data_IF_237570650669
#
_entry.id   IF_237570650669
#
_cell.length_a   1.000
_cell.length_b   1.000
_cell.length_c   1.000
_cell.angle_alpha   90.00
_cell.angle_beta   90.00
_cell.angle_gamma   90.00
#
_symmetry.space_group_name_H-M   'P 1'
#
loop_
_entity.id
_entity.type
_entity.pdbx_description
1 polymer ?
#
# COMPACT_ATOMS: atom_id res chain seq x y z
N UNK A 1 13.21 19.72 -8.29
CA UNK A 1 12.48 18.54 -8.21
C UNK A 1 12.37 17.94 -9.57
N UNK A 2 13.34 17.02 -10.06
CA UNK A 2 13.66 16.42 -11.28
C UNK A 2 12.19 15.87 -11.45
N UNK A 3 11.63 15.92 -12.31
CA UNK A 3 10.37 14.79 -12.58
C UNK A 3 10.71 13.26 -12.60
N UNK A 4 11.92 13.18 -12.86
CA UNK A 4 12.50 10.99 -13.31
C UNK A 4 12.85 10.73 -11.75
N UNK A 5 12.92 11.43 -10.59
CA UNK A 5 13.32 11.00 -9.26
C UNK A 5 11.99 10.47 -8.65
N UNK A 6 12.12 8.92 -8.27
CA UNK A 6 11.24 8.48 -7.49
C UNK A 6 11.97 8.76 -6.09
N UNK A 7 11.45 8.62 -4.92
CA UNK A 7 11.57 8.25 -3.44
C UNK A 7 11.44 6.24 -3.50
N UNK A 8 12.09 5.40 -2.55
CA UNK A 8 12.14 4.45 -2.30
C UNK A 8 12.41 4.34 -1.06
N UNK A 9 11.31 3.69 -0.52
CA UNK A 9 11.19 3.16 0.93
C UNK A 9 11.48 1.93 1.32
N UNK A 10 12.28 1.67 2.19
CA UNK A 10 12.83 -0.14 2.18
C UNK A 10 12.63 -0.39 3.74
N UNK A 11 11.80 -1.24 3.95
CA UNK A 11 11.31 -1.92 5.25
C UNK A 11 11.52 -3.04 5.41
N UNK A 12 12.45 -3.44 6.62
CA UNK A 12 13.02 -5.21 7.12
C UNK A 12 11.49 -5.55 6.83
N UNK A 13 11.78 -6.68 6.21
CA UNK A 13 10.91 -7.87 5.93
C UNK A 13 10.72 -9.30 7.19
N UNK A 14 11.89 -8.50 8.09
CA UNK A 14 11.77 -9.15 9.11
C UNK A 14 10.55 -8.52 10.00
N UNK A 15 10.04 -8.04 10.37
CA UNK A 15 8.84 -7.09 10.38
C UNK A 15 7.56 -8.24 10.12
N UNK A 16 7.63 -9.12 9.39
CA UNK A 16 6.04 -9.85 9.53
C UNK A 16 6.85 -11.29 10.14
N UNK A 17 8.29 -11.70 9.99
CA UNK A 17 8.99 -12.69 10.73
C UNK A 17 8.77 -13.81 9.25
N UNK A 18 8.79 -15.13 9.99
CA UNK A 18 8.18 -16.47 9.24
C UNK A 18 6.83 -16.67 9.46
N UNK A 19 6.28 -16.05 9.88
CA UNK A 19 4.59 -16.17 9.66
C UNK A 19 3.85 -15.88 8.88
N UNK A 20 3.64 -17.12 7.86
CA UNK A 20 2.88 -17.10 6.90
C UNK A 20 1.52 -16.39 6.78
N UNK A 21 1.01 -16.22 8.02
CA UNK A 21 -0.39 -15.16 8.22
C UNK A 21 -0.35 -13.86 7.95
N UNK A 22 1.31 -13.60 8.99
CA UNK A 22 1.41 -12.24 8.37
C UNK A 22 1.33 -11.60 7.62
N UNK A 23 1.85 -12.46 6.67
CA UNK A 23 2.83 -12.54 5.03
C UNK A 23 0.82 -12.38 4.23
N UNK A 24 0.06 -12.76 4.25
CA UNK A 24 -1.18 -13.36 4.10
C UNK A 24 -1.93 -11.81 4.33
N UNK A 25 -1.83 -11.63 5.48
CA UNK A 25 -2.82 -10.35 5.97
C UNK A 25 -2.08 -9.67 5.37
N UNK A 26 -1.05 -9.11 5.48
CA UNK A 26 0.17 -8.04 4.84
C UNK A 26 -0.49 -7.55 3.21
N UNK A 27 0.00 -9.05 2.58
CA UNK A 27 -0.52 -9.23 1.00
C UNK A 27 -1.98 -8.89 0.41
N UNK A 28 -2.85 -9.22 1.23
CA UNK A 28 -4.48 -8.92 1.12
C UNK A 28 -5.04 -7.50 1.52
N UNK A 29 -4.13 -7.01 2.62
CA UNK A 29 -4.24 -5.52 2.80
C UNK A 29 -3.72 -4.90 1.73
N UNK A 30 -2.65 -4.79 1.44
CA UNK A 30 -1.79 -4.08 0.30
C UNK A 30 -2.89 -4.04 -0.76
N UNK A 31 -3.12 -5.47 -1.09
CA UNK A 31 -4.01 -5.93 -2.70
C UNK A 31 -5.50 -4.83 -2.67
N UNK A 32 -6.02 -4.65 -1.21
CA UNK A 32 -7.29 -4.35 -1.11
C UNK A 32 -7.29 -2.25 -1.06
N UNK A 33 -5.87 -2.25 -1.00
CA UNK A 33 -6.00 -0.20 -0.96
C UNK A 33 -4.88 0.21 -1.11
N UNK A 34 -4.66 -0.13 -2.65
CA UNK A 34 -3.19 0.19 -3.42
C UNK A 34 -3.99 1.09 -4.26
N UNK A 35 -5.03 1.51 -4.49
CA UNK A 35 -5.39 2.57 -4.93
C UNK A 35 -5.40 3.87 -4.24
N UNK A 36 -5.99 3.42 -2.76
CA UNK A 36 -5.65 4.62 -1.73
C UNK A 36 -4.47 4.95 -1.08
N UNK A 37 -3.78 3.63 -1.48
CA UNK A 37 -1.55 4.35 -1.43
C UNK A 37 -1.40 5.02 -2.34
N UNK A 38 -2.05 4.95 -3.60
CA UNK A 38 -1.64 5.65 -4.72
C UNK A 38 -2.24 7.32 -4.55
N UNK A 39 -3.33 7.70 -4.13
CA UNK A 39 -4.06 8.41 -4.42
C UNK A 39 -3.08 9.55 -2.87
N UNK A 40 -3.15 8.95 -1.38
CA UNK A 40 -1.92 9.05 -0.54
C UNK A 40 -1.11 9.44 -0.92
N UNK A 41 -0.21 9.09 -1.80
CA UNK A 41 1.34 8.98 -2.07
C UNK A 41 1.25 10.08 -3.10
N UNK A 42 0.48 10.42 -3.98
CA UNK A 42 0.78 11.26 -5.59
C UNK A 42 -0.07 12.15 -5.02
N UNK A 43 -1.33 12.43 -4.58
CA UNK A 43 -2.42 13.40 -4.46
C UNK A 43 -2.99 13.71 -6.09
N UNK A 44 -3.13 15.34 -6.24
CA UNK A 44 -3.11 15.72 -7.19
C UNK A 44 -2.09 15.57 -8.64
N UNK A 45 -0.89 15.31 -7.83
CA UNK A 45 0.50 15.65 -9.05
C UNK A 45 0.51 13.53 -10.02
N UNK A 46 -0.32 13.06 -9.58
CA UNK A 46 -0.33 11.93 -10.59
C UNK A 46 -0.05 11.99 -12.17
N UNK A 47 -1.27 12.82 -12.66
CA UNK A 47 -0.79 13.65 -13.66
C UNK A 47 0.21 14.12 -14.49
N UNK A 48 0.81 14.62 -13.44
CA UNK A 48 2.18 15.37 -14.34
C UNK A 48 3.08 13.89 -14.33
N UNK A 49 2.91 12.56 -13.93
CA UNK A 49 4.00 11.19 -13.92
C UNK A 49 3.82 10.44 -14.65
N UNK A 50 4.08 10.29 -16.10
CA UNK A 50 3.44 9.53 -17.03
C UNK A 50 4.27 8.47 -17.15
N UNK A 51 5.66 8.87 -16.47
CA UNK A 51 6.84 7.70 -16.64
C UNK A 51 6.97 6.92 -14.99
N UNK A 52 5.64 7.63 -13.95
CA UNK A 52 5.91 6.34 -12.63
C UNK A 52 5.06 5.19 -13.17
N UNK A 53 4.27 4.86 -14.10
CA UNK A 53 4.08 3.43 -14.20
C UNK A 53 5.17 2.57 -15.03
N UNK A 54 6.02 2.98 -15.71
CA UNK A 54 7.34 2.40 -16.25
C UNK A 54 7.79 1.71 -15.00
N UNK A 55 7.95 2.75 -13.85
CA UNK A 55 9.34 1.74 -12.89
C UNK A 55 8.65 1.64 -11.54
N UNK A 56 7.22 2.06 -11.39
CA UNK A 56 6.32 1.75 -10.30
C UNK A 56 4.97 1.53 -10.44
N UNK A 57 5.25 0.45 -11.74
CA UNK A 57 3.27 -0.02 -11.91
C UNK A 57 2.69 -0.58 -10.56
N UNK A 58 1.17 -0.52 -11.03
CA UNK A 58 0.40 -1.37 -9.70
C UNK A 58 1.03 -2.50 -9.73
N UNK A 59 0.88 -2.90 -8.20
CA UNK A 59 1.39 -4.09 -8.29
C UNK A 59 0.22 -5.49 -7.13
N UNK A 60 -1.17 -5.01 -7.72
CA UNK A 60 -2.34 -5.53 -6.54
C UNK A 60 -2.70 -6.23 -7.76
N UNK A 61 -3.03 -5.84 -8.99
CA UNK A 61 -3.73 -7.26 -9.59
C UNK A 61 -2.92 -8.60 -10.07
N UNK A 62 -1.30 -8.21 -9.78
CA UNK A 62 -0.79 -9.42 -10.06
C UNK A 62 -0.67 -10.02 -9.00
N UNK A 63 -0.51 -9.07 -7.73
CA UNK A 63 -0.42 -9.91 -6.01
C UNK A 63 -2.06 -10.75 -6.09
N UNK A 64 -2.83 -10.45 -6.49
CA UNK A 64 -4.80 -11.01 -6.36
C UNK A 64 -4.96 -11.96 -7.59
N UNK A 65 -4.12 -12.05 -8.55
CA UNK A 65 -4.02 -13.27 -9.38
C UNK A 65 -3.26 -14.67 -8.83
N UNK A 66 -2.18 -14.21 -7.79
CA UNK A 66 -1.46 -15.51 -6.92
C UNK A 66 -2.38 -15.62 -5.96
N UNK A 67 -3.50 -14.80 -5.51
CA UNK A 67 -3.95 -14.83 -4.24
C UNK A 67 -5.05 -16.51 -4.16
N UNK A 68 -5.15 -17.04 -4.92
CA UNK A 68 -5.63 -18.44 -4.76
C UNK A 68 -4.49 -19.51 -3.99
N UNK A 69 -3.25 -18.98 -4.34
CA UNK A 69 -2.14 -19.85 -3.91
C UNK A 69 -1.62 -19.67 -2.67
N UNK A 70 -1.78 -17.94 -2.56
CA UNK A 70 -1.35 -17.46 -1.24
C UNK A 70 -2.04 -17.94 -0.34
N UNK A 71 -3.23 -18.08 -0.58
CA UNK A 71 -4.10 -18.91 0.38
C UNK A 71 -3.61 -19.69 1.35
N UNK A 72 -3.56 -20.90 0.33
CA UNK A 72 -3.30 -22.18 0.66
C UNK A 72 -1.82 -22.22 1.06
N UNK A 73 -0.81 -21.09 1.01
CA UNK A 73 0.80 -21.66 1.69
C UNK A 73 0.60 -21.66 2.62
N UNK A 74 1.75 -22.66 2.99
CA UNK A 74 2.28 -23.60 4.50
C UNK A 74 3.08 -22.85 4.91
N UNK A 75 4.06 -22.16 3.91
CA UNK A 75 5.52 -21.68 4.17
C UNK A 75 5.41 -20.40 3.17
N UNK A 76 6.33 -19.49 3.99
CA UNK A 76 7.20 -18.38 3.28
C UNK A 76 7.52 -18.68 2.00
N UNK A 77 8.13 -19.65 1.48
CA UNK A 77 8.52 -19.77 0.02
C UNK A 77 7.16 -20.16 -0.95
N UNK A 78 5.81 -21.10 -0.01
CA UNK A 78 4.66 -20.81 -1.21
C UNK A 78 3.97 -19.37 -1.77
N UNK A 79 4.36 -18.82 -0.70
CA UNK A 79 4.10 -17.45 -1.29
C UNK A 79 4.88 -16.76 -1.99
N UNK A 80 5.86 -16.77 -2.16
CA UNK A 80 7.08 -16.19 -2.86
C UNK A 80 6.83 -17.32 -4.15
N UNK A 81 6.95 -18.32 -4.28
CA UNK A 81 6.15 -18.94 -5.33
C UNK A 81 5.01 -18.53 -6.25
N UNK A 82 3.57 -18.01 -5.59
CA UNK A 82 2.89 -17.88 -6.11
C UNK A 82 2.47 -15.73 -6.40
N UNK A 83 3.93 -15.29 -5.58
CA UNK A 83 3.82 -13.91 -5.98
C UNK A 83 3.82 -13.62 -7.61
N UNK A 84 3.13 -13.12 -8.55
CA UNK A 84 3.78 -12.82 -9.88
C UNK A 84 4.63 -11.78 -10.44
N UNK A 85 4.57 -10.74 -9.00
CA UNK A 85 5.51 -9.87 -9.04
C UNK A 85 7.24 -9.67 -8.70
N UNK A 86 7.68 -10.65 -9.22
CA UNK A 86 8.95 -10.80 -9.31
C UNK A 86 9.53 -9.62 -10.03
N UNK A 87 9.21 -8.56 -10.42
CA UNK A 87 10.24 -8.01 -11.29
C UNK A 87 10.25 -6.67 -10.57
N UNK A 88 11.42 -6.11 -10.83
CA UNK A 88 11.81 -5.13 -9.77
C UNK A 88 11.38 -3.97 -10.65
N UNK A 89 10.53 -3.55 -11.35
CA UNK A 89 10.11 -2.49 -11.37
C UNK A 89 8.29 -2.54 -11.23
N UNK A 90 8.16 -2.81 -9.87
CA UNK A 90 6.86 -2.65 -9.03
C UNK A 90 6.87 -1.45 -8.10
N UNK A 91 5.31 -0.89 -7.73
CA UNK A 91 4.78 -0.71 -6.94
C UNK A 91 5.36 -0.92 -5.34
N UNK A 92 5.25 -2.28 -5.03
CA UNK A 92 5.57 -2.95 -4.12
C UNK A 92 6.67 -3.95 -4.60
N UNK A 93 8.00 -4.06 -4.40
CA UNK A 93 9.11 -4.78 -4.96
C UNK A 93 9.45 -5.82 -3.76
N UNK A 94 9.40 -7.27 -3.92
CA UNK A 94 10.23 -8.13 -3.13
C UNK A 94 11.33 -8.41 -3.69
N UNK A 95 12.04 -7.78 -4.63
CA UNK A 95 12.95 -8.58 -5.18
C UNK A 95 14.39 -8.61 -4.01
N UNK A 96 14.17 -7.95 -2.98
CA UNK A 96 15.37 -7.79 -1.81
C UNK A 96 14.70 -8.80 -0.42
N UNK A 97 13.69 -9.57 -0.81
CA UNK A 97 12.78 -10.28 0.58
C UNK A 97 13.69 -12.02 0.54
N UNK A 98 14.29 -12.34 1.14
CA UNK A 98 14.47 -13.80 1.71
C UNK A 98 13.94 -14.41 1.34
N UNK A 99 12.43 -14.80 1.21
CA UNK A 99 11.67 -15.62 1.61
C UNK A 99 12.78 -17.16 2.05
N UNK A 100 13.49 -17.20 2.58
CA UNK A 100 14.71 -18.31 3.20
C UNK A 100 14.63 -19.22 1.99
N UNK A 101 15.40 -18.56 0.66
CA UNK A 101 15.87 -19.02 -0.17
C UNK A 101 17.90 -19.23 0.44
N UNK A 102 18.41 -20.36 0.58
CA UNK A 102 19.18 -20.59 0.88
C UNK A 102 20.96 -19.70 0.04
N UNK A 103 20.10 -19.53 -1.41
CA UNK A 103 21.11 -19.21 -2.36
C UNK A 103 21.27 -17.37 -1.73
N UNK A 104 20.51 -16.66 -0.96
CA UNK A 104 19.90 -14.89 -0.80
C UNK A 104 20.89 -14.96 0.25
N UNK A 105 22.25 -15.13 0.15
CA UNK A 105 23.44 -14.71 0.85
C UNK A 105 23.35 -13.07 1.42
N UNK A 106 23.28 -12.45 0.33
CA UNK A 106 23.61 -11.28 -0.21
C UNK A 106 22.49 -9.73 0.20
N UNK A 107 21.03 -10.41 0.47
CA UNK A 107 20.06 -9.41 -0.03
C UNK A 107 20.11 -8.48 1.44
N UNK A 108 19.26 -7.58 1.35
CA UNK A 108 18.92 -6.29 2.57
C UNK A 108 17.71 -7.16 2.97
N UNK A 109 16.66 -8.36 3.12
CA UNK A 109 15.88 -8.24 3.51
C UNK A 109 14.37 -7.68 3.94
N UNK A 110 14.24 -6.51 2.91
CA UNK A 110 13.51 -5.83 2.90
C UNK A 110 12.33 -5.54 1.73
N UNK A 111 11.01 -5.25 2.49
CA UNK A 111 9.87 -4.96 1.26
C UNK A 111 10.14 -3.39 0.77
N UNK A 112 10.09 -3.42 -0.53
CA UNK A 112 10.90 -1.86 -1.48
C UNK A 112 8.92 -1.41 -1.80
N UNK A 113 8.80 -0.23 -1.37
CA UNK A 113 7.67 0.98 -1.55
C UNK A 113 8.51 1.49 -2.38
N UNK A 114 7.77 1.37 -4.33
CA UNK A 114 8.47 2.12 -5.13
C UNK A 114 7.78 3.33 -5.56
N UNK A 115 6.53 3.44 -4.75
CA UNK A 115 5.81 4.31 -5.20
C UNK A 115 5.85 5.83 -4.59
N UNK A 116 6.78 6.09 -3.75
CA UNK A 116 6.58 7.34 -2.95
C UNK A 116 7.31 8.26 -4.15
N UNK A 117 6.98 9.78 -4.22
CA UNK A 117 7.44 10.68 -5.54
C UNK A 117 8.90 10.78 -4.44
N UNK A 118 9.98 11.36 -4.73
CA UNK A 118 11.05 12.16 -4.24
C UNK A 118 10.41 13.59 -3.48
N UNK A 119 10.73 14.18 -2.66
CA UNK A 119 10.36 15.25 -1.99
C UNK A 119 11.63 15.37 -1.04
N UNK A 120 11.27 16.57 -0.73
CA UNK A 120 12.49 17.46 0.59
C UNK A 120 11.36 17.86 1.74
N UNK A 121 10.10 17.63 1.74
CA UNK A 121 8.97 17.68 2.68
C UNK A 121 9.61 16.38 3.88
N UNK A 122 10.03 16.94 5.03
CA UNK A 122 10.62 15.69 5.78
C UNK A 122 9.15 15.41 6.15
N UNK A 123 7.86 15.78 6.86
CA UNK A 123 6.21 15.28 7.26
C UNK A 123 5.58 14.24 5.91
N UNK A 124 6.02 14.79 4.69
CA UNK A 124 5.79 13.70 4.00
C UNK A 124 6.48 12.38 3.68
N UNK A 125 7.78 12.36 3.84
CA UNK A 125 8.42 10.90 4.19
C UNK A 125 8.21 10.63 5.16
N UNK A 126 8.25 11.38 6.73
CA UNK A 126 7.83 10.57 7.71
C UNK A 126 6.33 10.01 8.01
N UNK A 127 5.89 10.45 7.30
CA UNK A 127 4.22 10.02 7.33
C UNK A 127 3.80 9.01 6.23
N UNK A 128 4.66 9.08 5.02
CA UNK A 128 4.98 7.74 3.87
C UNK A 128 5.68 6.47 5.05
N UNK A 129 6.89 6.28 5.42
CA UNK A 129 7.54 5.45 6.04
C UNK A 129 6.75 5.37 6.85
N UNK A 130 5.90 6.11 8.03
CA UNK A 130 4.99 5.61 9.02
C UNK A 130 3.75 4.61 8.46
N UNK A 131 2.95 4.82 7.60
CA UNK A 131 2.09 4.25 7.02
C UNK A 131 2.69 2.84 6.44
N UNK A 132 3.39 2.64 5.76
CA UNK A 132 4.27 1.21 5.51
C UNK A 132 4.89 0.48 6.58
N UNK A 133 5.23 1.37 7.50
CA UNK A 133 5.50 0.34 8.58
C UNK A 133 4.39 0.07 9.26
N UNK A 134 3.52 0.87 9.84
CA UNK A 134 2.12 0.23 10.52
C UNK A 134 1.33 -0.28 9.42
N UNK A 135 1.52 -0.75 7.99
CA UNK A 135 0.60 -1.52 7.32
C UNK A 135 1.21 -2.91 7.81
N UNK A 136 3.14 -3.37 7.67
CA UNK A 136 3.49 -4.41 7.89
C UNK A 136 3.51 -4.97 9.73
N UNK A 137 3.35 -3.61 10.44
CA UNK A 137 3.25 -4.15 12.17
C UNK A 137 1.44 -4.35 12.37
N UNK A 138 0.42 -3.79 11.95
CA UNK A 138 -0.90 -4.09 11.78
C UNK A 138 -1.10 -5.76 11.08
N UNK A 139 -0.28 -5.49 9.76
CA UNK A 139 -0.19 -7.27 9.86
C UNK A 139 0.01 -8.48 10.31
N UNK A 140 1.35 -8.16 11.21
CA UNK A 140 2.32 -9.24 11.67
C UNK A 140 1.25 -9.73 13.56
N UNK A 141 0.55 -8.28 13.82
CA UNK A 141 -0.30 -8.06 14.99
C UNK A 141 -1.35 -8.89 14.76
N UNK A 142 -2.15 -9.42 13.85
CA UNK A 142 -2.95 -9.46 13.47
C UNK A 142 -4.36 -9.09 13.95
N UNK A 143 -4.42 -7.86 14.00
CA UNK A 143 -5.30 -6.82 14.12
C UNK A 143 -6.53 -6.43 13.32
N UNK A 144 -6.05 -6.98 12.19
CA UNK A 144 -7.23 -7.02 10.67
C UNK A 144 -7.50 -8.22 11.17
N UNK A 145 -9.24 -8.71 10.64
CA UNK A 145 -10.59 -9.51 10.35
C UNK A 145 -9.82 -10.23 8.92
N UNK A 146 -9.09 -11.21 8.73
CA UNK A 146 -8.82 -11.95 7.72
C UNK A 146 -9.87 -12.04 6.99
N UNK A 147 -10.88 -12.42 7.17
CA UNK A 147 -12.18 -12.73 6.70
C UNK A 147 -13.19 -11.30 6.23
N UNK A 148 -12.71 -10.81 6.98
CA UNK A 148 -12.99 -9.13 6.27
C UNK A 148 -12.46 -8.65 4.97
N UNK A 149 -10.99 -8.86 5.03
CA UNK A 149 -9.85 -8.37 3.54
C UNK A 149 -9.98 -9.64 2.63
N UNK A 150 -10.81 -10.93 2.87
CA UNK A 150 -11.15 -11.51 1.86
C UNK A 150 -12.34 -11.59 1.54
N UNK A 151 -13.45 -10.86 2.02
CA UNK A 151 -14.75 -10.60 1.67
C UNK A 151 -14.39 -9.22 0.71
N UNK A 152 -13.66 -8.25 0.76
CA UNK A 152 -13.54 -7.33 0.37
C UNK A 152 -12.70 -7.46 -0.82
N UNK A 153 -11.73 -8.45 -0.65
CA UNK A 153 -11.17 -8.75 -2.03
C UNK A 153 -11.82 -9.78 -3.14
N UNK A 154 -12.85 -10.38 -2.52
CA UNK A 154 -13.71 -10.96 -3.67
C UNK A 154 -14.83 -10.45 -4.25
N UNK A 155 -15.31 -9.09 -3.67
CA UNK A 155 -16.60 -8.81 -3.72
C UNK A 155 -16.34 -7.02 -3.97
N UNK A 156 -15.40 -6.20 -3.46
CA UNK A 156 -15.19 -5.54 -3.90
C UNK A 156 -13.51 -4.31 -4.29
N UNK A 157 -12.82 -5.55 -4.75
CA UNK A 157 -11.80 -5.51 -5.34
C UNK A 157 -11.81 -5.14 -7.02
N UNK A 158 -10.86 -3.57 -6.75
CA UNK A 158 -10.88 -2.86 -8.35
C UNK A 158 -9.56 -2.85 -8.25
N UNK A 159 -9.18 -3.23 -9.54
CA UNK A 159 -8.15 -2.88 -9.99
C UNK A 159 -7.30 -1.34 -10.16
N UNK A 160 -6.26 -1.15 -10.30
CA UNK A 160 -6.14 0.70 -10.65
C UNK A 160 -6.90 0.82 -12.31
N UNK A 161 -7.52 2.23 -11.63
CA UNK A 161 -8.74 2.27 -12.57
C UNK A 161 -8.47 3.50 -13.15
N UNK A 162 -7.29 4.11 -12.87
CA UNK A 162 -6.55 5.32 -13.40
C UNK A 162 -6.86 6.71 -12.49
N UNK A 163 -6.82 7.68 -12.65
CA UNK A 163 -6.49 8.91 -11.64
C UNK A 163 -8.00 9.12 -11.46
N UNK A 164 -9.23 9.26 -12.28
CA UNK A 164 -10.76 9.79 -12.05
C UNK A 164 -10.93 8.85 -10.76
N UNK A 165 -11.09 7.95 -10.88
CA UNK A 165 -10.78 6.68 -9.13
C UNK A 165 -10.64 7.42 -8.31
N UNK A 166 -9.44 7.47 -8.25
CA UNK A 166 -8.86 8.17 -7.03
C UNK A 166 -9.25 8.97 -6.02
N UNK A 167 -9.93 10.04 -7.02
CA UNK A 167 -10.82 11.05 -6.31
C UNK A 167 -12.18 10.60 -5.85
N UNK A 168 -12.55 9.42 -6.73
CA UNK A 168 -13.98 9.38 -6.11
C UNK A 168 -14.41 9.03 -4.90
N UNK A 169 -16.09 9.03 -4.35
CA UNK A 169 -16.24 8.63 -3.13
C UNK A 169 -15.83 7.30 -2.28
N UNK A 170 -15.65 6.58 -2.98
CA UNK A 170 -15.57 5.03 -3.07
C UNK A 170 -14.07 4.35 -2.60
N UNK A 171 -13.18 5.45 -3.03
CA UNK A 171 -12.19 5.29 -2.76
C UNK A 171 -11.75 6.66 -1.24
N UNK A 172 -12.64 7.41 -1.76
CA UNK A 172 -12.35 7.74 0.20
C UNK A 172 -13.19 7.70 1.34
N UNK A 173 -14.02 6.33 0.70
CA UNK A 173 -14.54 5.68 2.08
C UNK A 173 -13.52 4.46 2.33
N UNK A 174 -12.87 3.73 1.22
CA UNK A 174 -11.80 2.83 1.61
C UNK A 174 -10.28 3.36 2.30
N UNK A 175 -10.02 4.76 2.08
CA UNK A 175 -9.47 5.80 2.36
C UNK A 175 -9.58 5.77 4.36
N UNK A 176 -10.73 5.59 4.29
CA UNK A 176 -11.23 5.98 6.12
C UNK A 176 -11.04 4.26 6.48
N UNK A 177 -11.66 3.80 6.13
CA UNK A 177 -11.15 2.22 5.85
C UNK A 177 -10.52 1.66 6.59
N UNK A 178 -9.13 1.97 5.80
CA UNK A 178 -7.54 1.87 5.20
C UNK A 178 -7.14 2.25 6.91
N UNK A 179 -7.59 3.46 7.76
CA UNK A 179 -7.00 4.58 8.43
C UNK A 179 -7.33 3.47 9.77
N UNK A 180 -8.88 3.12 10.26
CA UNK A 180 -8.92 2.31 11.10
C UNK A 180 -8.17 0.45 11.06
N UNK A 181 -8.45 0.20 10.00
CA UNK A 181 -7.31 -0.78 9.43
C UNK A 181 -5.95 -1.05 10.35
N UNK A 182 -5.29 0.34 9.94
CA UNK A 182 -3.97 0.23 9.86
C UNK A 182 -3.33 1.14 11.28
N UNK A 183 -4.09 1.84 11.61
CA UNK A 183 -3.45 2.53 12.89
C UNK A 183 -4.56 2.77 13.80
N UNK A 184 -3.40 2.60 15.41
CA UNK A 184 -4.33 2.43 16.24
C UNK A 184 -4.26 3.82 17.20
N UNK A 185 -4.49 5.01 16.57
CA UNK A 185 -3.84 6.08 17.15
C UNK A 185 -4.39 6.97 16.10
N UNK A 186 -5.26 8.31 17.21
CA UNK A 186 -5.90 9.49 16.38
C UNK A 186 -4.74 10.46 15.51
N UNK A 187 -3.51 10.27 16.04
CA UNK A 187 -2.77 11.15 15.21
C UNK A 187 -1.98 10.42 14.05
N UNK A 188 -1.59 9.31 14.02
CA UNK A 188 -1.34 9.08 12.55
C UNK A 188 -2.62 8.77 11.63
N UNK A 189 -3.77 8.73 11.69
CA UNK A 189 -5.30 8.80 11.32
C UNK A 189 -5.09 9.74 10.47
N UNK A 190 -5.13 10.82 11.42
CA UNK A 190 -5.31 12.59 10.90
C UNK A 190 -3.77 12.62 9.83
N UNK A 191 -2.65 12.30 10.23
CA UNK A 191 -1.84 13.01 9.15
C UNK A 191 -1.84 11.80 7.75
N UNK A 192 -2.09 11.06 8.23
CA UNK A 192 -2.47 10.24 6.81
C UNK A 192 -3.74 10.54 6.13
N UNK A 193 -4.82 10.82 6.72
CA UNK A 193 -5.85 11.65 6.11
C UNK A 193 -5.43 13.03 5.58
N UNK A 194 -4.73 13.75 6.30
CA UNK A 194 -4.53 15.36 5.75
C UNK A 194 -3.60 14.99 4.33
N UNK A 195 -2.75 14.16 3.88
CA UNK A 195 -1.79 13.89 2.82
C UNK A 195 -2.59 13.22 2.14
N UNK A 196 -3.66 11.94 2.47
CA UNK A 196 -4.40 11.91 1.34
C UNK A 196 -5.62 12.70 1.09
N UNK A 197 -6.31 13.87 1.79
CA UNK A 197 -7.18 14.89 1.01
C UNK A 197 -6.62 15.85 0.54
N UNK A 198 -5.08 16.34 0.29
CA UNK A 198 -4.31 17.15 -0.20
C UNK A 198 -4.95 17.17 -1.43
N UNK A 199 -5.42 18.85 -1.94
CA UNK A 199 -6.39 19.26 -2.82
C UNK A 199 -7.60 18.42 -3.57
N UNK A 200 -8.05 17.00 -2.72
CA UNK A 200 -9.33 16.79 -3.07
C UNK A 200 -10.79 17.86 -3.05
N UNK A 201 -10.60 18.71 -2.51
CA UNK A 201 -11.49 19.83 -2.51
C UNK A 201 -12.17 20.27 -3.86
N UNK A 202 -10.45 20.61 -4.70
CA UNK A 202 -10.32 21.27 -5.67
C UNK A 202 -11.10 20.30 -6.94
N UNK A 203 -11.43 18.90 -6.79
CA UNK A 203 -11.68 18.14 -7.67
C UNK A 203 -13.31 17.52 -7.48
N UNK A 204 -13.59 17.07 -5.90
CA UNK A 204 -15.20 16.67 -5.60
C UNK A 204 -15.49 17.64 -5.21
N UNK A 205 -15.34 19.19 -4.54
CA UNK A 205 -15.95 20.08 -4.25
C UNK A 205 -16.26 19.90 -2.63
N UNK A 206 -16.85 20.49 -2.04
CA UNK A 206 -16.66 21.26 -0.51
C UNK A 206 -17.35 19.51 0.34
N UNK A 207 -18.48 19.27 0.06
CA UNK A 207 -19.19 18.61 0.20
C UNK A 207 -18.69 17.19 1.00
N UNK A 208 -17.52 16.80 -0.17
CA UNK A 208 -17.10 15.36 0.40
C UNK A 208 -16.00 15.40 1.41
N UNK A 209 -15.52 16.69 1.38
CA UNK A 209 -14.39 16.96 1.63
C UNK A 209 -14.96 17.03 3.58
N UNK A 210 -16.01 17.58 3.49
CA UNK A 210 -16.95 18.02 4.87
C UNK A 210 -17.45 16.84 5.52
N UNK A 211 -17.24 15.94 5.09
CA UNK A 211 -17.57 14.67 5.55
C UNK A 211 -17.13 13.83 6.12
N UNK A 212 -15.38 14.30 5.34
CA UNK A 212 -14.16 13.17 5.87
C UNK A 212 -14.01 13.62 6.72
N UNK A 213 -13.80 15.35 6.46
CA UNK A 213 -13.55 15.68 8.31
C UNK A 213 -14.81 15.60 9.50
N UNK A 214 -15.47 15.16 9.15
CA UNK A 214 -16.12 14.53 10.31
C UNK A 214 -15.85 13.53 11.23
N UNK A 215 -14.69 12.88 10.42
CA UNK A 215 -14.17 10.93 10.61
C UNK A 215 -13.03 11.30 11.59
N UNK A 216 -12.30 12.51 11.29
CA UNK A 216 -11.16 13.44 12.31
C UNK A 216 -11.51 13.99 13.41
N UNK A 217 -12.69 13.72 13.81
CA UNK A 217 -12.70 14.80 15.32
C UNK A 217 -12.87 13.14 15.83
#
# INVERSE_FOLDING_TARGET
TSHNAGGHIHIGASILGEDVEAWRCFLKLYTAYENVLFRFIYGDKINGRKEMFKYAPPSADLIYNGMSGINKAKSISDIKWNLQTNERYAALNFCNVYFKDPGYIYGKNTLEFRSPNATTNEVIWQNNINTFAKMLLSSRDKVMDEDFLDYKLSHEYLPYLGNEYLYNNVNLKNALEFVDLVFDNNVDKIYFLRQYLKNFQENYGIETVVKAKKFIK
#
